data_IF_223350223586
#
_entry.id   IF_223350223586
#
_cell.length_a   1.000
_cell.length_b   1.000
_cell.length_c   1.000
_cell.angle_alpha   90.00
_cell.angle_beta   90.00
_cell.angle_gamma   90.00
#
_symmetry.space_group_name_H-M   'P 1'
#
loop_
_entity.id
_entity.type
_entity.pdbx_description
1 polymer ?
#
# COMPACT_ATOMS: atom_id res chain seq x y z
N UNK A 1 -19.95 -42.70 19.65
CA UNK A 1 -18.89 -41.10 19.38
C UNK A 1 -18.67 -40.26 20.55
N UNK A 2 -17.31 -40.74 21.41
CA UNK A 2 -17.00 -40.26 22.91
C UNK A 2 -16.58 -38.45 22.41
N UNK A 3 -16.94 -37.08 22.47
CA UNK A 3 -16.48 -36.10 22.33
C UNK A 3 -15.14 -35.91 23.44
N UNK A 4 -14.14 -36.67 22.55
CA UNK A 4 -12.56 -36.02 23.50
C UNK A 4 -12.17 -34.67 23.34
N UNK A 5 -11.82 -34.25 24.60
CA UNK A 5 -11.23 -33.33 25.08
C UNK A 5 -10.36 -32.07 23.80
N UNK A 6 -11.21 -31.19 23.50
CA UNK A 6 -10.42 -29.99 23.02
C UNK A 6 -9.41 -29.85 24.51
N UNK A 7 -8.22 -30.46 24.64
CA UNK A 7 -7.62 -29.80 25.60
C UNK A 7 -7.30 -28.33 25.54
N UNK A 8 -7.15 -27.53 26.65
CA UNK A 8 -6.89 -26.14 26.75
C UNK A 8 -6.02 -25.23 25.53
N UNK A 9 -6.33 -24.52 24.92
CA UNK A 9 -5.39 -24.08 23.75
C UNK A 9 -4.65 -23.40 25.05
N UNK A 10 -3.05 -24.04 25.01
CA UNK A 10 -1.89 -23.33 25.47
C UNK A 10 -2.30 -21.87 24.82
N UNK A 11 -1.70 -21.48 25.66
CA UNK A 11 -1.36 -19.56 25.35
C UNK A 11 -0.32 -19.40 24.56
N UNK A 12 -1.22 -19.55 23.31
CA UNK A 12 -0.13 -19.41 22.07
C UNK A 12 0.49 -17.61 22.03
N UNK A 13 -0.09 -17.28 22.47
CA UNK A 13 0.45 -15.25 22.44
C UNK A 13 1.79 -14.96 23.09
N UNK A 14 2.76 -15.43 24.07
CA UNK A 14 3.85 -14.68 24.76
C UNK A 14 4.55 -16.09 25.14
N UNK A 15 5.37 -17.19 24.74
CA UNK A 15 6.69 -17.33 25.15
C UNK A 15 8.23 -16.25 25.45
N UNK A 16 7.77 -15.27 25.13
CA UNK A 16 8.88 -14.62 25.16
C UNK A 16 8.45 -13.19 25.72
N UNK A 17 9.42 -12.81 26.78
CA UNK A 17 9.37 -11.23 27.67
C UNK A 17 9.11 -10.19 26.62
N UNK A 18 9.69 -10.15 25.44
CA UNK A 18 9.35 -9.21 24.46
C UNK A 18 8.34 -8.65 24.00
N UNK A 19 7.32 -10.45 23.64
CA UNK A 19 6.25 -10.52 22.88
C UNK A 19 5.37 -9.74 24.08
N UNK A 20 5.60 -9.86 25.39
CA UNK A 20 4.58 -8.89 26.13
C UNK A 20 4.65 -7.50 26.53
N UNK A 21 5.82 -7.20 26.61
CA UNK A 21 6.36 -5.78 26.02
C UNK A 21 5.32 -4.56 25.52
N UNK A 22 5.81 -5.70 23.64
CA UNK A 22 5.19 -5.02 22.74
C UNK A 22 3.68 -5.64 22.74
N UNK A 23 2.91 -6.37 23.20
CA UNK A 23 1.49 -6.53 23.48
C UNK A 23 1.10 -5.17 24.34
N UNK A 24 1.87 -4.88 25.14
CA UNK A 24 1.53 -3.85 26.71
C UNK A 24 1.60 -2.49 25.96
N UNK A 25 2.73 -2.30 25.09
CA UNK A 25 2.97 -1.00 24.22
C UNK A 25 1.91 -0.73 23.18
N UNK A 26 1.73 -1.52 22.24
CA UNK A 26 1.04 -1.61 21.31
C UNK A 26 -0.16 -1.61 21.02
N UNK A 27 -0.71 -2.65 21.60
CA UNK A 27 -2.05 -3.60 21.09
C UNK A 27 -2.91 -3.64 22.32
N UNK A 28 -2.39 -3.99 23.58
CA UNK A 28 -3.45 -3.29 24.87
C UNK A 28 -3.90 -1.38 24.45
N UNK A 29 -5.45 -1.86 24.98
CA UNK A 29 -6.07 -0.47 25.16
C UNK A 29 -6.33 -0.16 26.60
N UNK A 30 -7.09 1.25 27.29
CA UNK A 30 -7.14 1.02 28.43
C UNK A 30 -8.62 0.45 28.66
N UNK A 31 -8.15 -0.02 29.69
CA UNK A 31 -8.94 -1.26 30.66
C UNK A 31 -8.89 -2.60 30.12
N UNK A 32 -7.60 -3.18 28.95
CA UNK A 32 -7.25 -4.35 28.83
C UNK A 32 -5.86 -4.53 29.58
N UNK A 33 -5.33 -5.70 29.95
CA UNK A 33 -4.78 -6.20 30.77
C UNK A 33 -3.78 -7.45 30.12
N UNK A 34 -4.63 -8.17 29.07
CA UNK A 34 -4.27 -9.75 28.38
C UNK A 34 -4.40 -9.67 27.11
N UNK A 35 -3.22 -10.56 26.74
CA UNK A 35 -4.08 -11.32 25.27
C UNK A 35 -5.51 -11.34 25.25
N UNK A 36 -6.55 -11.72 26.04
CA UNK A 36 -7.75 -12.29 25.92
C UNK A 36 -8.45 -11.20 25.70
N UNK A 37 -8.07 -9.99 26.97
CA UNK A 37 -8.91 -8.88 26.65
C UNK A 37 -9.26 -8.34 25.62
N UNK A 38 -7.79 -8.30 24.57
CA UNK A 38 -7.41 -7.95 23.16
C UNK A 38 -8.85 -8.84 21.96
N UNK A 39 -8.27 -9.72 22.30
CA UNK A 39 -8.69 -11.25 21.56
C UNK A 39 -10.70 -10.81 21.23
N UNK A 40 -10.83 -10.78 22.65
CA UNK A 40 -12.52 -10.96 22.32
C UNK A 40 -12.86 -8.95 21.89
N UNK A 41 -12.22 -8.44 22.10
CA UNK A 41 -12.16 -7.35 21.45
C UNK A 41 -12.64 -6.82 20.30
N UNK A 42 -11.31 -8.03 19.86
CA UNK A 42 -11.18 -7.56 18.42
C UNK A 42 -12.39 -8.72 17.58
N UNK A 43 -12.78 -10.03 18.32
CA UNK A 43 -13.77 -10.36 18.11
C UNK A 43 -14.98 -9.71 17.87
N UNK A 44 -14.85 -9.19 18.78
CA UNK A 44 -16.51 -8.56 18.71
C UNK A 44 -16.69 -7.48 17.56
N UNK A 45 -15.78 -6.82 17.65
CA UNK A 45 -15.28 -5.38 16.26
C UNK A 45 -15.27 -6.49 15.07
N UNK A 46 -15.10 -7.38 14.72
CA UNK A 46 -15.56 -7.97 13.30
C UNK A 46 -16.46 -8.48 13.60
N UNK A 47 -17.13 -9.03 14.27
CA UNK A 47 -18.30 -9.59 14.05
C UNK A 47 -19.20 -8.84 14.10
N UNK A 48 -19.22 -7.06 14.52
CA UNK A 48 -20.36 -6.19 14.79
C UNK A 48 -20.76 -5.66 13.40
N UNK A 49 -20.40 -6.28 12.26
CA UNK A 49 -20.83 -5.73 10.66
C UNK A 49 -21.75 -7.06 9.96
N UNK A 50 -21.57 -8.05 10.81
CA UNK A 50 -22.73 -9.15 10.64
C UNK A 50 -24.45 -8.83 11.15
N UNK A 51 -24.98 -9.49 10.23
CA UNK A 51 -26.38 -9.38 10.74
C UNK A 51 -26.97 -9.79 12.48
N UNK A 52 -27.52 -9.07 12.97
CA UNK A 52 -27.18 -8.55 14.31
C UNK A 52 -27.78 -10.43 14.54
N UNK A 53 -28.60 -11.15 14.48
CA UNK A 53 -28.73 -13.04 14.68
C UNK A 53 -27.51 -13.41 14.34
N UNK A 54 -26.92 -13.15 13.49
CA UNK A 54 -25.59 -13.71 13.51
C UNK A 54 -24.12 -13.31 14.49
N UNK A 55 -24.37 -12.03 14.70
CA UNK A 55 -23.12 -11.28 15.65
C UNK A 55 -22.36 -12.60 16.74
N UNK A 56 -23.19 -12.86 17.18
CA UNK A 56 -23.23 -13.64 18.69
C UNK A 56 -21.67 -14.80 17.96
N UNK A 57 -22.41 -15.92 17.16
CA UNK A 57 -21.82 -16.59 16.07
C UNK A 57 -20.79 -16.98 15.79
N UNK A 58 -20.20 -15.38 15.15
CA UNK A 58 -19.23 -14.51 14.25
C UNK A 58 -18.07 -14.56 15.61
N UNK A 59 -18.97 -14.13 16.53
CA UNK A 59 -18.17 -13.12 17.83
C UNK A 59 -17.19 -14.80 18.32
N UNK A 60 -17.84 -15.24 18.20
CA UNK A 60 -17.84 -16.89 19.40
C UNK A 60 -16.41 -17.75 17.97
N UNK A 61 -16.87 -17.56 16.75
CA UNK A 61 -15.78 -18.09 15.94
C UNK A 61 -14.80 -17.23 15.68
N UNK A 62 -14.45 -16.27 15.60
CA UNK A 62 -13.24 -14.90 15.49
C UNK A 62 -12.40 -15.62 16.56
N UNK A 63 -12.67 -15.27 17.97
CA UNK A 63 -12.46 -16.09 19.38
C UNK A 63 -11.99 -17.14 18.75
N UNK A 64 -12.74 -18.06 18.75
CA UNK A 64 -11.89 -19.65 18.57
C UNK A 64 -10.83 -19.66 17.58
N UNK A 65 -10.57 -18.96 16.33
CA UNK A 65 -9.42 -18.90 15.42
C UNK A 65 -8.51 -17.89 16.06
N UNK A 66 -8.17 -16.68 16.63
CA UNK A 66 -7.73 -16.37 17.49
C UNK A 66 -6.88 -17.35 18.24
N UNK A 67 -7.67 -17.91 18.98
CA UNK A 67 -7.11 -18.87 20.54
C UNK A 67 -6.32 -20.30 19.67
N UNK A 68 -6.82 -20.36 18.11
CA UNK A 68 -5.98 -21.20 17.51
C UNK A 68 -4.82 -20.77 16.56
N UNK A 69 -4.31 -19.49 17.12
CA UNK A 69 -3.22 -19.27 16.10
C UNK A 69 -3.61 -18.46 15.52
N UNK A 70 -4.87 -18.04 14.02
CA UNK A 70 -5.10 -17.50 13.24
C UNK A 70 -4.75 -15.81 13.74
N UNK A 71 -3.90 -15.35 14.25
CA UNK A 71 -3.77 -13.74 14.68
C UNK A 71 -4.20 -13.14 13.24
N UNK A 72 -4.83 -11.75 13.33
CA UNK A 72 -5.37 -10.78 12.31
C UNK A 72 -3.22 -9.89 12.32
N UNK A 73 -3.81 -9.05 10.85
CA UNK A 73 -2.91 -8.14 11.10
C UNK A 73 -2.70 -7.28 12.15
N UNK A 74 -1.09 -6.72 12.46
CA UNK A 74 -1.11 -5.98 13.31
C UNK A 74 -1.78 -4.81 13.60
N UNK A 75 -2.48 -4.14 12.61
CA UNK A 75 -3.45 -2.54 12.54
C UNK A 75 -4.87 -3.32 12.90
N UNK A 76 -5.24 -4.35 12.43
CA UNK A 76 -6.73 -5.12 13.21
C UNK A 76 -6.73 -5.22 14.81
N UNK A 77 -5.60 -5.92 14.95
CA UNK A 77 -5.25 -6.43 16.57
C UNK A 77 -5.26 -5.12 16.84
N UNK A 78 -4.66 -3.81 16.52
CA UNK A 78 -3.94 -2.48 17.28
C UNK A 78 -5.45 -1.57 17.10
N UNK A 79 -6.36 -1.60 16.20
CA UNK A 79 -7.41 -0.74 16.19
C UNK A 79 -8.36 -1.40 16.00
N UNK A 80 -8.98 -2.14 15.70
CA UNK A 80 -10.30 -2.89 15.33
C UNK A 80 -11.28 -2.64 17.09
N UNK A 81 -12.24 -2.00 16.90
CA UNK A 81 -12.78 -1.89 18.39
C UNK A 81 -12.86 -0.68 19.51
N UNK A 82 -11.77 0.11 19.07
CA UNK A 82 -10.96 0.98 19.03
C UNK A 82 -12.01 2.75 18.60
N UNK A 83 -11.76 3.47 19.23
CA UNK A 83 -12.02 4.87 18.74
C UNK A 83 -11.21 5.51 17.84
N UNK A 84 -9.92 4.78 17.62
CA UNK A 84 -8.80 5.15 16.34
C UNK A 84 -9.48 5.27 14.95
N UNK A 85 -9.11 6.13 14.46
CA UNK A 85 -9.64 6.32 12.76
C UNK A 85 -8.87 6.05 12.39
N UNK A 86 -8.36 4.50 11.91
CA UNK A 86 -7.35 4.21 10.99
C UNK A 86 -8.05 3.18 10.57
N UNK A 87 -7.41 2.84 9.20
CA UNK A 87 -7.66 1.44 8.22
C UNK A 87 -7.92 0.49 8.99
N UNK A 88 -7.99 -0.73 8.89
CA UNK A 88 -8.03 -1.96 9.21
C UNK A 88 -7.03 -2.91 8.36
N UNK A 89 -7.46 -2.16 6.66
CA UNK A 89 -7.07 -2.82 5.73
C UNK A 89 -5.16 -2.45 5.60
N UNK A 90 -4.16 -2.60 5.40
CA UNK A 90 -2.68 -2.22 5.65
C UNK A 90 -2.25 -1.32 4.08
N UNK A 91 -2.77 -2.20 2.94
CA UNK A 91 -2.24 -1.57 1.69
C UNK A 91 -3.37 -1.51 0.62
N UNK A 92 -3.34 -0.33 -0.03
CA UNK A 92 -4.05 -0.03 -1.00
C UNK A 92 -3.64 0.56 -2.35
N UNK A 93 -4.06 0.07 -3.24
CA UNK A 93 -3.82 0.69 -4.72
C UNK A 93 -4.38 1.92 -5.34
N UNK A 94 -3.73 2.83 -5.55
CA UNK A 94 -4.18 4.04 -5.77
C UNK A 94 -3.93 4.54 -7.49
N UNK A 95 -5.11 4.31 -8.45
CA UNK A 95 -4.46 4.72 -9.53
C UNK A 95 -3.97 6.26 -10.24
N UNK A 96 -3.06 6.58 -10.54
CA UNK A 96 -2.75 7.68 -11.08
C UNK A 96 -2.82 7.67 -13.13
N UNK A 97 -3.93 8.71 -13.19
CA UNK A 97 -3.95 9.10 -14.80
C UNK A 97 -3.18 10.16 -15.03
N UNK A 98 -2.97 10.72 -16.44
CA UNK A 98 -2.09 11.12 -17.71
C UNK A 98 -2.26 12.89 -17.25
N UNK A 99 -2.84 13.38 -16.46
CA UNK A 99 -3.36 14.86 -16.10
C UNK A 99 -2.98 15.49 -14.77
N UNK A 100 -3.06 16.67 -14.58
CA UNK A 100 -2.73 17.47 -13.28
C UNK A 100 -3.95 17.40 -12.35
N UNK A 101 -4.97 17.66 -12.76
CA UNK A 101 -6.01 17.18 -12.44
C UNK A 101 -7.16 16.98 -12.68
N UNK A 102 -8.78 16.92 -11.91
CA UNK A 102 -9.67 16.19 -12.86
C UNK A 102 -9.67 14.75 -12.83
N UNK A 103 -9.89 14.39 -13.79
CA UNK A 103 -9.57 12.91 -14.40
C UNK A 103 -8.91 12.92 -15.98
N UNK A 104 -8.39 11.86 -16.42
CA UNK A 104 -7.84 11.27 -17.55
C UNK A 104 -8.98 11.21 -18.55
N UNK A 105 -8.69 11.11 -19.85
CA UNK A 105 -9.21 10.91 -21.13
C UNK A 105 -9.60 9.03 -20.76
N UNK A 106 -9.11 7.82 -19.94
CA UNK A 106 -9.87 7.38 -19.60
C UNK A 106 -10.60 6.53 -18.62
N UNK A 107 -10.69 7.59 -17.35
CA UNK A 107 -11.13 8.24 -16.28
C UNK A 107 -10.76 7.88 -14.71
N UNK A 108 -9.13 7.99 -15.24
CA UNK A 108 -8.08 7.81 -14.12
C UNK A 108 -8.23 9.28 -13.49
N UNK A 109 -8.28 9.56 -11.96
CA UNK A 109 -7.73 10.50 -11.05
C UNK A 109 -6.35 10.72 -11.48
N UNK A 110 -6.17 12.21 -11.93
CA UNK A 110 -5.13 12.98 -12.21
C UNK A 110 -4.02 12.94 -11.11
N UNK A 111 -2.86 13.16 -11.30
CA UNK A 111 -1.75 13.02 -10.53
C UNK A 111 -2.01 13.50 -8.74
N UNK A 112 -2.43 14.93 -8.81
CA UNK A 112 -2.87 15.93 -7.46
C UNK A 112 -3.87 15.45 -6.44
N UNK A 113 -4.76 14.49 -7.75
CA UNK A 113 -6.22 13.98 -6.75
C UNK A 113 -5.70 12.00 -6.01
N UNK A 114 -5.01 11.74 -6.85
CA UNK A 114 -4.23 10.48 -6.48
C UNK A 114 -3.49 11.02 -5.53
N UNK A 115 -2.72 12.02 -5.58
CA UNK A 115 -1.68 12.31 -4.38
C UNK A 115 -2.75 12.71 -3.04
N UNK A 116 -3.60 13.51 -2.87
CA UNK A 116 -4.48 14.07 -2.53
C UNK A 116 -4.75 12.58 -1.46
N UNK A 117 -5.69 11.95 -2.43
CA UNK A 117 -6.26 10.34 -1.60
C UNK A 117 -5.27 9.50 -0.94
N UNK A 118 -4.19 9.35 -1.44
CA UNK A 118 -3.30 9.18 -0.94
C UNK A 118 -2.27 9.33 0.60
N UNK A 119 -2.70 10.74 0.32
CA UNK A 119 -1.60 11.24 1.92
C UNK A 119 -3.15 10.92 2.61
N UNK A 120 -4.56 11.13 2.74
CA UNK A 120 -5.67 10.80 3.42
C UNK A 120 -5.67 9.61 3.74
N UNK A 121 -4.89 8.29 2.89
CA UNK A 121 -5.32 7.01 3.28
C UNK A 121 -4.20 7.13 4.03
N UNK A 122 -2.65 7.64 4.12
CA UNK A 122 -1.80 7.16 4.63
C UNK A 122 -1.87 7.70 5.95
N UNK A 123 -2.49 8.95 5.80
CA UNK A 123 -3.04 10.04 7.41
C UNK A 123 -3.58 8.57 8.03
N UNK A 124 -4.53 7.57 8.23
CA UNK A 124 -5.04 6.69 8.32
C UNK A 124 -4.38 5.52 8.70
N UNK A 125 -3.05 5.54 8.00
CA UNK A 125 -2.10 4.55 8.12
C UNK A 125 -2.42 3.66 7.60
N UNK A 126 -2.80 3.92 6.01
CA UNK A 126 -2.76 2.78 4.82
C UNK A 126 -1.30 3.03 4.54
N UNK A 127 -0.50 2.06 3.93
CA UNK A 127 0.23 1.89 2.78
C UNK A 127 -0.55 2.36 1.36
N UNK A 128 0.44 2.55 0.41
CA UNK A 128 -0.22 2.89 -0.45
C UNK A 128 0.31 2.24 -2.04
N UNK A 129 0.08 1.88 -2.64
CA UNK A 129 0.69 1.37 -4.04
C UNK A 129 0.16 2.22 -5.38
N UNK A 130 1.04 2.58 -6.50
CA UNK A 130 0.74 3.06 -7.64
C UNK A 130 1.55 2.26 -9.02
N UNK A 131 0.91 2.53 -9.90
CA UNK A 131 1.40 2.71 -11.46
C UNK A 131 1.79 3.54 -12.00
N UNK A 132 2.84 4.06 -12.46
CA UNK A 132 2.92 5.30 -12.76
C UNK A 132 3.02 5.46 -14.23
N UNK A 133 2.74 4.17 -15.07
CA UNK A 133 3.22 3.75 -16.18
C UNK A 133 2.30 4.50 -16.98
N UNK A 134 0.80 5.30 -16.64
CA UNK A 134 0.24 6.12 -17.82
C UNK A 134 0.40 7.17 -17.59
N UNK A 135 1.79 7.82 -16.96
CA UNK A 135 1.91 9.10 -17.29
C UNK A 135 3.30 9.93 -18.16
N UNK A 136 2.84 9.59 -19.29
CA UNK A 136 3.53 10.48 -20.52
C UNK A 136 5.35 10.67 -19.89
N UNK A 137 6.04 10.50 -21.35
CA UNK A 137 7.39 10.38 -20.36
C UNK A 137 7.91 11.89 -20.14
N UNK A 138 9.12 11.99 -19.68
CA UNK A 138 9.59 13.14 -19.70
C UNK A 138 9.57 14.02 -21.25
N UNK A 139 9.68 15.12 -21.35
CA UNK A 139 9.65 15.87 -22.94
C UNK A 139 8.84 15.37 -23.83
N UNK A 140 7.53 14.71 -23.46
CA UNK A 140 6.50 14.58 -23.81
C UNK A 140 5.67 16.44 -24.18
N UNK A 141 4.94 16.43 -25.29
CA UNK A 141 4.51 17.71 -25.73
C UNK A 141 2.82 17.77 -24.40
N UNK A 142 2.87 18.40 -23.82
CA UNK A 142 1.86 19.33 -23.03
C UNK A 142 0.48 19.93 -23.65
N UNK A 143 -0.45 19.78 -24.29
CA UNK A 143 -1.23 20.16 -24.91
C UNK A 143 -1.65 21.16 -23.47
N UNK A 144 -2.18 22.25 -25.12
CA UNK A 144 -2.93 23.61 -24.24
C UNK A 144 -1.94 24.80 -23.46
N UNK A 145 -0.53 24.28 -23.38
CA UNK A 145 0.39 24.93 -22.81
C UNK A 145 1.90 25.26 -24.00
N UNK A 146 1.89 23.72 -24.30
CA UNK A 146 2.83 23.95 -25.64
C UNK A 146 4.63 23.47 -24.37
N UNK A 147 4.52 23.12 -23.32
CA UNK A 147 5.01 23.16 -22.28
C UNK A 147 5.47 21.77 -22.80
N UNK A 148 7.27 20.98 -22.16
CA UNK A 148 7.72 19.74 -21.91
C UNK A 148 6.76 19.05 -20.59
N UNK A 149 6.89 18.07 -21.02
CA UNK A 149 6.00 17.03 -19.85
C UNK A 149 7.30 16.75 -18.32
N UNK A 150 7.29 16.79 -17.21
CA UNK A 150 8.60 16.80 -16.69
C UNK A 150 8.58 14.53 -16.48
N UNK A 151 7.74 13.92 -16.50
CA UNK A 151 7.50 12.28 -16.97
C UNK A 151 7.29 11.98 -15.29
N UNK A 152 7.32 10.99 -14.85
CA UNK A 152 6.59 10.18 -13.68
C UNK A 152 7.67 10.22 -12.58
N UNK A 153 9.28 9.99 -12.92
CA UNK A 153 10.00 10.42 -12.06
C UNK A 153 9.82 11.67 -11.54
N UNK A 154 9.93 12.47 -12.10
CA UNK A 154 9.49 13.98 -11.85
C UNK A 154 8.21 14.10 -10.23
N UNK A 155 7.04 13.46 -10.53
CA UNK A 155 6.02 13.42 -10.02
C UNK A 155 6.30 12.51 -8.48
N UNK A 156 7.04 11.13 -8.64
CA UNK A 156 7.56 10.67 -7.59
C UNK A 156 8.20 11.03 -6.54
N UNK A 157 9.24 12.39 -6.93
CA UNK A 157 9.67 12.75 -5.91
C UNK A 157 8.65 13.59 -4.69
N UNK A 158 7.38 14.37 -5.59
CA UNK A 158 6.27 14.75 -4.92
C UNK A 158 5.82 13.83 -4.21
N UNK A 159 5.69 13.26 -4.48
CA UNK A 159 4.61 11.62 -4.01
C UNK A 159 5.82 11.05 -2.95
N UNK A 160 7.12 11.50 -2.78
CA UNK A 160 7.43 10.80 -2.00
C UNK A 160 7.90 12.25 -0.65
N UNK A 161 8.00 12.98 -1.38
CA UNK A 161 7.75 14.15 -0.04
C UNK A 161 6.83 14.36 0.79
N UNK A 162 5.27 14.07 0.07
CA UNK A 162 4.30 14.37 0.53
C UNK A 162 4.34 13.01 1.91
N UNK A 163 5.08 12.00 1.34
CA UNK A 163 4.58 10.94 2.29
C UNK A 163 5.81 10.89 3.21
N UNK A 164 6.69 11.91 3.70
CA UNK A 164 7.76 11.90 4.34
C UNK A 164 6.97 13.38 5.26
N UNK A 165 6.39 13.85 4.96
CA UNK A 165 5.75 14.96 5.87
C UNK A 165 3.70 14.52 6.35
N UNK A 166 3.35 13.65 5.92
CA UNK A 166 2.37 13.15 6.65
C UNK A 166 2.24 12.14 7.65
N UNK A 167 1.88 12.24 9.47
CA UNK A 167 2.01 11.79 10.07
C UNK A 167 0.69 10.54 9.88
N UNK A 168 1.52 9.61 9.71
CA UNK A 168 0.29 8.03 10.16
C UNK A 168 -0.20 7.34 11.57
N UNK A 169 -1.21 7.43 11.43
CA UNK A 169 -2.36 7.34 12.71
C UNK A 169 -1.83 5.92 13.04
N UNK A 170 -1.03 5.95 14.20
CA UNK A 170 -0.37 4.80 14.97
C UNK A 170 1.00 4.44 14.36
N UNK A 171 1.81 4.22 15.61
CA UNK A 171 3.66 4.47 15.60
C UNK A 171 4.32 4.27 13.93
N UNK A 172 3.38 4.00 12.59
CA UNK A 172 4.43 3.78 11.64
C UNK A 172 4.41 4.31 10.67
N UNK A 173 5.18 4.57 10.07
CA UNK A 173 5.61 5.81 8.71
C UNK A 173 4.61 5.60 7.52
N UNK A 174 4.36 6.83 6.71
CA UNK A 174 4.02 6.21 5.69
C UNK A 174 4.96 5.36 4.72
N UNK A 175 3.94 4.20 3.83
CA UNK A 175 4.95 3.13 2.96
C UNK A 175 3.97 3.44 1.74
N UNK A 176 5.14 3.51 0.94
CA UNK A 176 4.36 3.64 -0.60
C UNK A 176 5.31 2.54 -1.56
N UNK A 177 4.90 2.38 -2.68
CA UNK A 177 5.18 1.54 -3.68
C UNK A 177 4.97 2.08 -5.41
N UNK A 178 5.89 1.96 -6.15
CA UNK A 178 5.68 2.45 -7.02
C UNK A 178 6.00 1.76 -8.36
N UNK A 179 5.40 1.28 -9.08
CA UNK A 179 5.78 0.56 -10.63
C UNK A 179 5.55 1.26 -11.90
N UNK A 180 6.64 1.21 -12.82
CA UNK A 180 6.78 1.63 -14.06
C UNK A 180 7.01 0.23 -14.93
N UNK A 181 6.08 0.24 -16.15
CA UNK A 181 6.42 -0.30 -17.02
C UNK A 181 7.49 -0.38 -17.66
N UNK A 182 8.45 -1.74 -17.87
CA UNK A 182 9.58 -1.66 -18.67
C UNK A 182 9.35 -1.09 -20.12
N UNK A 183 8.68 -1.06 -20.55
CA UNK A 183 8.30 -0.50 -21.91
C UNK A 183 8.13 1.01 -21.82
N UNK A 184 8.18 1.68 -20.49
CA UNK A 184 8.06 2.95 -20.75
C UNK A 184 9.35 4.28 -20.95
N UNK A 185 9.52 5.10 -21.83
CA UNK A 185 10.46 6.05 -21.86
C UNK A 185 11.46 6.30 -21.23
N UNK A 186 10.95 6.59 -20.12
CA UNK A 186 11.67 6.77 -18.40
C UNK A 186 12.00 5.56 -17.87
N UNK A 187 12.07 4.30 -18.18
CA UNK A 187 12.38 3.48 -17.11
C UNK A 187 13.80 3.14 -16.88
N UNK A 188 14.69 3.52 -17.53
CA UNK A 188 15.92 3.61 -17.44
C UNK A 188 16.54 4.77 -15.90
N UNK A 189 15.75 5.88 -16.05
CA UNK A 189 15.48 6.86 -15.10
C UNK A 189 15.33 6.16 -13.81
N UNK A 190 13.90 5.73 -13.68
CA UNK A 190 13.30 4.51 -12.76
C UNK A 190 14.01 4.38 -11.99
N UNK A 191 15.05 2.78 -13.28
CA UNK A 191 15.41 1.78 -12.57
C UNK A 191 17.32 2.29 -11.76
N UNK A 192 17.39 3.43 -12.31
CA UNK A 192 18.86 4.04 -11.66
C UNK A 192 18.40 5.14 -10.66
N UNK A 193 17.57 5.60 -10.29
CA UNK A 193 17.03 6.67 -9.17
C UNK A 193 17.48 6.58 -7.98
N UNK A 194 16.91 5.21 -7.35
CA UNK A 194 17.60 4.79 -6.27
C UNK A 194 19.04 4.83 -5.76
N UNK A 195 19.79 4.85 -6.79
CA UNK A 195 20.74 4.73 -7.00
C UNK A 195 22.06 6.17 -6.09
N UNK A 196 21.22 7.57 -6.42
CA UNK A 196 21.22 8.50 -5.77
C UNK A 196 20.80 8.59 -4.42
N UNK A 197 21.94 8.80 -3.48
CA UNK A 197 21.41 8.75 -1.89
C UNK A 197 20.21 9.42 -1.22
N UNK A 198 19.61 9.35 -0.79
CA UNK A 198 18.88 9.88 -0.45
C UNK A 198 17.16 10.19 -1.01
N UNK A 199 17.28 9.56 -2.43
CA UNK A 199 16.09 9.69 -3.42
C UNK A 199 15.31 8.40 -3.43
N UNK A 200 13.76 8.64 -3.16
CA UNK A 200 12.67 7.99 -2.72
C UNK A 200 12.95 6.90 -2.01
N UNK A 201 13.11 7.51 -0.85
CA UNK A 201 13.37 6.60 0.66
C UNK A 201 12.13 6.37 1.19
N UNK A 202 11.26 6.42 1.23
CA UNK A 202 9.50 6.39 1.59
C UNK A 202 8.95 5.04 0.13
N UNK A 203 9.69 4.98 -1.26
CA UNK A 203 9.01 4.56 -1.85
C UNK A 203 9.83 2.98 -2.01
N UNK A 204 9.25 1.81 -1.84
CA UNK A 204 9.55 0.46 -3.04
C UNK A 204 9.34 0.71 -4.31
N UNK A 205 10.32 -0.06 -5.46
CA UNK A 205 9.99 0.43 -7.18
C UNK A 205 10.79 -0.84 -7.57
N UNK A 206 9.35 -1.07 -8.44
CA UNK A 206 9.44 -2.30 -9.09
C UNK A 206 9.41 -1.93 -10.38
N UNK A 207 9.92 -2.50 -11.40
CA UNK A 207 9.65 -2.36 -13.27
C UNK A 207 8.35 -3.66 -13.19
N UNK A 208 7.62 -3.42 -13.87
CA UNK A 208 6.30 -4.25 -14.41
C UNK A 208 6.84 -5.01 -16.01
N UNK A 209 7.19 -6.20 -15.60
CA UNK A 209 7.72 -6.78 -17.02
C UNK A 209 6.39 -7.42 -17.50
N UNK A 210 6.42 -7.86 -18.71
CA UNK A 210 5.68 -8.66 -19.79
C UNK A 210 5.94 -9.84 -20.41
N UNK A 211 5.60 -10.60 -20.49
CA UNK A 211 5.95 -11.70 -21.11
C UNK A 211 6.91 -12.06 -22.50
N UNK A 212 6.37 -11.01 -23.14
CA UNK A 212 6.87 -10.71 -24.63
C UNK A 212 8.33 -10.16 -23.92
N UNK A 213 8.26 -9.15 -22.91
CA UNK A 213 9.90 -8.49 -22.76
C UNK A 213 10.58 -9.77 -22.09
N UNK A 214 10.06 -10.58 -21.54
CA UNK A 214 10.53 -12.09 -21.10
C UNK A 214 11.16 -12.92 -22.38
N UNK A 215 10.29 -13.27 -23.13
CA UNK A 215 10.36 -13.29 -24.49
C UNK A 215 12.06 -13.05 -25.47
N UNK A 216 12.06 -11.37 -25.53
CA UNK A 216 12.57 -10.95 -25.93
C UNK A 216 14.05 -10.97 -25.44
N UNK A 217 13.69 -11.18 -24.66
CA UNK A 217 15.38 -11.24 -23.35
C UNK A 217 16.30 -12.64 -24.09
N UNK A 218 15.36 -13.81 -24.05
CA UNK A 218 15.36 -15.13 -23.80
C UNK A 218 15.64 -15.57 -25.50
N UNK A 219 15.48 -14.65 -26.53
CA UNK A 219 15.73 -14.49 -27.94
C UNK A 219 16.57 -13.36 -28.09
N UNK A 220 17.54 -12.56 -27.53
CA UNK A 220 18.42 -11.71 -27.44
C UNK A 220 18.09 -10.87 -28.50
N UNK A 221 16.49 -10.21 -28.34
CA UNK A 221 15.84 -9.61 -29.58
C UNK A 221 15.53 -7.95 -28.69
N UNK A 222 16.11 -6.76 -29.88
CA UNK A 222 15.86 -5.41 -29.01
C UNK A 222 14.51 -5.63 -28.04
N UNK A 223 14.47 -4.54 -27.51
CA UNK A 223 12.82 -3.86 -26.43
C UNK A 223 12.46 -2.17 -27.09
N UNK A 224 11.70 -2.20 -27.48
CA UNK A 224 11.56 -0.83 -28.01
C UNK A 224 10.36 -0.31 -26.56
N UNK A 225 11.10 0.84 -26.41
CA UNK A 225 10.22 2.10 -25.28
C UNK A 225 8.79 2.43 -25.99
N UNK A 226 7.71 2.35 -25.72
CA UNK A 226 6.67 2.73 -26.19
C UNK A 226 5.99 3.53 -25.05
N UNK A 227 5.16 5.11 -25.39
CA UNK A 227 3.81 5.20 -24.56
C UNK A 227 2.96 5.80 -25.25
N UNK A 228 1.92 6.32 -24.99
CA UNK A 228 1.06 6.45 -25.97
C UNK A 228 0.72 7.84 -26.22
N UNK A 229 1.29 8.73 -25.46
CA UNK A 229 2.27 9.88 -25.54
C UNK A 229 3.41 9.74 -25.91
N UNK A 230 3.74 10.46 -27.53
CA UNK A 230 5.07 10.35 -27.95
C UNK A 230 6.18 11.60 -27.50
N UNK A 231 7.43 11.55 -26.89
CA UNK A 231 8.07 12.56 -26.88
C UNK A 231 8.39 13.27 -28.24
N UNK A 232 8.35 14.10 -27.70
CA UNK A 232 9.14 15.59 -28.99
C UNK A 232 10.43 14.90 -29.23
N UNK A 233 10.49 14.79 -30.66
CA UNK A 233 11.47 14.18 -31.72
C UNK A 233 13.08 14.70 -30.77
N UNK A 234 13.05 15.84 -30.01
CA UNK A 234 14.53 16.02 -29.81
C UNK A 234 14.81 14.83 -28.15
N UNK A 235 13.48 13.85 -27.87
CA UNK A 235 14.38 13.47 -26.92
C UNK A 235 14.25 11.63 -27.44
N UNK A 236 14.40 11.64 -28.44
CA UNK A 236 14.61 10.49 -29.14
C UNK A 236 15.97 10.33 -29.59
N UNK A 237 16.41 11.22 -29.55
CA UNK A 237 17.89 11.14 -30.46
C UNK A 237 18.99 11.85 -29.50
N UNK A 238 18.81 11.83 -27.96
CA UNK A 238 19.79 11.34 -26.96
C UNK A 238 19.31 10.34 -25.92
#
# INVERSE_FOLDING_TARGET
MKRENLGRAQDVTATQPISLDVLKEKYLKAGETSAEDLFRRVARALASVEKPADQEKYETLFLANLHAGAIGAGRIMSAAGTDIQATLINCFVQPVGDCIQGVDDEGFPGIYEALREAAETMRRGGGVGYDFSRIRPRGAEVKGTHSMASGPCSYINVFDQSCSTVESAGARRGAQMGVLRIDHPDVHDFITAKRTPGRWNNFNVSVGVSDAFIQAVLDDQPWELVHRARPGATVMEQ
#
